data_IF_530427881141
#
_entry.id   IF_530427881141
#
_cell.length_a   1.000
_cell.length_b   1.000
_cell.length_c   1.000
_cell.angle_alpha   90.00
_cell.angle_beta   90.00
_cell.angle_gamma   90.00
#
_symmetry.space_group_name_H-M   'P 1'
#
loop_
_entity.id
_entity.type
_entity.pdbx_description
1 polymer ?
#
# COMPACT_ATOMS: atom_id res chain seq x y z
N UNK A 1 -13.02 3.95 -6.27
CA UNK A 1 -12.22 2.65 -6.47
C UNK A 1 -13.27 1.50 -6.03
N UNK A 2 -14.51 1.80 -6.22
CA UNK A 2 -15.25 1.23 -5.52
C UNK A 2 -16.41 0.25 -5.83
N UNK A 3 -16.26 -0.23 -7.06
CA UNK A 3 -16.61 -0.91 -8.04
C UNK A 3 -15.84 -2.11 -8.74
N UNK A 4 -14.88 -2.68 -7.71
CA UNK A 4 -13.81 -3.81 -7.86
C UNK A 4 -13.88 -4.94 -6.83
N UNK A 5 -14.34 -5.97 -7.24
CA UNK A 5 -13.93 -7.43 -6.29
C UNK A 5 -13.07 -7.24 -5.46
N UNK A 6 -13.35 -7.36 -3.88
CA UNK A 6 -11.97 -7.38 -3.32
C UNK A 6 -10.49 -7.87 -3.52
N UNK A 7 -11.15 -9.36 -4.33
CA UNK A 7 -9.71 -9.98 -4.48
C UNK A 7 -9.27 -9.02 -5.61
N UNK A 8 -9.99 -8.27 -6.64
CA UNK A 8 -9.00 -7.41 -8.00
C UNK A 8 -8.62 -6.49 -7.21
N UNK A 9 -9.28 -5.67 -6.17
CA UNK A 9 -8.25 -4.62 -5.53
C UNK A 9 -7.32 -4.90 -4.98
N UNK A 10 -6.84 -6.22 -4.20
CA UNK A 10 -5.68 -6.76 -3.40
C UNK A 10 -5.27 -6.82 -4.78
N UNK A 11 -5.41 -7.44 -5.76
CA UNK A 11 -4.16 -7.91 -6.66
C UNK A 11 -4.12 -7.08 -7.33
N UNK A 12 -4.58 -5.69 -8.02
CA UNK A 12 -4.04 -4.34 -8.17
C UNK A 12 -3.01 -3.48 -7.34
N UNK A 13 -3.43 -3.40 -6.06
CA UNK A 13 -2.05 -2.96 -5.15
C UNK A 13 -1.64 -3.80 -4.98
N UNK A 14 -1.03 -5.20 -5.09
CA UNK A 14 -0.25 -5.96 -5.00
C UNK A 14 0.83 -5.72 -6.06
N UNK A 15 0.26 -5.87 -7.18
CA UNK A 15 0.36 -5.74 -8.68
C UNK A 15 1.18 -4.33 -8.44
N UNK A 16 0.73 -3.22 -8.34
CA UNK A 16 1.32 -1.42 -8.33
C UNK A 16 2.58 -1.61 -7.70
N UNK A 17 2.77 -2.56 -5.76
CA UNK A 17 3.52 -2.26 -5.10
C UNK A 17 4.55 -3.24 -5.87
N UNK A 18 4.12 -4.57 -6.44
CA UNK A 18 5.52 -5.00 -6.89
C UNK A 18 6.27 -3.91 -8.09
N UNK A 19 5.05 -3.55 -8.75
CA UNK A 19 5.92 -2.36 -9.89
C UNK A 19 6.55 -1.10 -9.51
N UNK A 20 6.32 -0.50 -7.97
CA UNK A 20 6.83 0.14 -7.41
C UNK A 20 8.73 -0.32 -7.16
N UNK A 21 8.03 -1.52 -5.91
CA UNK A 21 9.32 -2.13 -5.92
C UNK A 21 10.67 -2.60 -6.52
N UNK A 22 9.70 -2.94 -7.99
CA UNK A 22 10.71 -3.01 -9.11
C UNK A 22 11.63 -1.99 -9.33
N UNK A 23 10.75 -0.87 -9.64
CA UNK A 23 11.00 0.76 -10.27
C UNK A 23 12.44 1.54 -9.28
N UNK A 24 11.85 1.16 -7.61
CA UNK A 24 13.14 1.69 -6.66
C UNK A 24 13.94 0.49 -6.65
N UNK A 25 13.98 -0.83 -7.42
CA UNK A 25 15.08 -1.77 -7.07
C UNK A 25 16.02 -1.50 -8.27
N UNK A 26 15.97 -0.84 -9.32
CA UNK A 26 16.11 -0.56 -10.55
C UNK A 26 17.17 0.72 -10.61
N UNK A 27 16.31 1.76 -9.71
CA UNK A 27 16.96 2.88 -9.50
C UNK A 27 18.64 2.66 -8.57
N UNK A 28 18.32 1.75 -6.98
CA UNK A 28 19.10 1.62 -6.58
C UNK A 28 20.38 -0.07 -7.24
N UNK A 29 19.97 -0.05 -8.41
CA UNK A 29 21.43 -0.86 -9.22
C UNK A 29 22.11 0.08 -9.99
N UNK A 30 21.63 1.15 -10.27
CA UNK A 30 22.24 2.26 -10.84
C UNK A 30 23.27 3.02 -10.18
N UNK A 31 22.61 2.90 -8.72
CA UNK A 31 23.47 3.75 -7.91
C UNK A 31 24.76 2.69 -6.98
N UNK A 32 24.34 1.26 -7.41
CA UNK A 32 25.15 0.29 -6.76
C UNK A 32 26.26 0.11 -7.73
N UNK A 33 26.57 0.62 -8.78
CA UNK A 33 27.24 0.41 -9.73
C UNK A 33 29.05 0.78 -8.84
N UNK A 34 30.35 -0.39 -9.08
CA UNK A 34 31.01 0.27 -8.25
C UNK A 34 31.77 0.81 -9.16
N UNK A 35 32.69 1.56 -8.81
CA UNK A 35 33.61 2.89 -9.74
C UNK A 35 34.66 2.35 -10.43
N UNK A 36 34.62 2.37 -11.54
CA UNK A 36 36.18 1.58 -12.61
C UNK A 36 37.12 0.80 -11.34
N UNK A 37 36.90 -0.74 -11.53
CA UNK A 37 38.19 -1.48 -10.81
C UNK A 37 37.96 -2.63 -10.44
N UNK A 38 36.76 -2.43 -9.70
CA UNK A 38 36.22 -3.93 -9.26
C UNK A 38 35.14 -4.39 -10.28
N UNK A 39 34.87 -5.83 -10.06
CA UNK A 39 34.12 -6.85 -11.19
C UNK A 39 32.88 -6.76 -10.82
N UNK A 40 32.27 -5.95 -12.20
CA UNK A 40 31.00 -5.84 -12.27
C UNK A 40 29.87 -7.49 -11.54
N UNK A 41 29.05 -6.77 -10.92
CA UNK A 41 28.02 -7.53 -10.27
C UNK A 41 27.74 -8.27 -11.43
N UNK A 42 27.63 -9.66 -11.33
CA UNK A 42 27.03 -10.46 -12.41
C UNK A 42 25.43 -9.97 -12.53
N UNK A 43 24.43 -9.47 -13.56
CA UNK A 43 23.44 -9.41 -13.92
C UNK A 43 22.34 -10.15 -13.31
N UNK A 44 22.63 -11.23 -13.02
CA UNK A 44 21.35 -12.01 -12.25
C UNK A 44 21.52 -11.82 -10.45
N UNK A 45 22.36 -11.03 -10.13
CA UNK A 45 22.62 -10.69 -8.68
C UNK A 45 21.81 -9.45 -8.79
N UNK A 46 21.77 -8.60 -9.44
CA UNK A 46 21.11 -6.99 -9.61
C UNK A 46 19.86 -7.55 -9.78
N UNK A 47 19.21 -8.10 -10.96
CA UNK A 47 18.06 -9.43 -11.12
C UNK A 47 17.53 -9.49 -9.69
N UNK A 48 18.32 -10.45 -9.28
CA UNK A 48 17.66 -11.13 -7.78
C UNK A 48 17.35 -9.74 -7.07
N UNK A 49 18.19 -8.78 -6.98
CA UNK A 49 17.75 -7.73 -5.80
C UNK A 49 16.57 -6.89 -6.55
N UNK A 50 16.48 -6.69 -7.66
CA UNK A 50 15.49 -6.07 -8.45
C UNK A 50 14.49 -7.09 -7.76
N UNK A 51 14.53 -8.20 -7.86
CA UNK A 51 13.10 -8.95 -7.59
C UNK A 51 12.79 -9.10 -6.23
N UNK A 52 13.70 -9.33 -5.63
CA UNK A 52 13.55 -8.85 -4.01
C UNK A 52 12.64 -7.95 -3.48
N UNK A 53 13.34 -6.63 -4.00
CA UNK A 53 12.15 -5.60 -3.55
C UNK A 53 11.24 -5.81 -4.37
N UNK A 54 10.60 -6.18 -5.63
CA UNK A 54 9.80 -5.80 -5.89
C UNK A 54 8.34 -6.82 -4.98
N UNK A 55 9.50 -8.46 -4.62
CA UNK A 55 8.48 -8.95 -3.53
C UNK A 55 7.94 -8.13 -2.55
N UNK A 56 9.27 -7.40 -1.55
CA UNK A 56 9.06 -7.38 -0.72
C UNK A 56 7.76 -5.97 -0.67
N UNK A 57 7.96 -4.96 -1.16
CA UNK A 57 7.23 -3.91 -1.68
C UNK A 57 5.73 -4.56 -1.76
N UNK A 58 5.57 -5.60 -3.03
CA UNK A 58 4.44 -6.42 -3.49
C UNK A 58 3.87 -6.85 -2.23
N UNK A 59 4.52 -7.69 -1.69
CA UNK A 59 3.62 -7.81 -0.13
C UNK A 59 3.38 -6.94 0.75
N UNK A 60 4.09 -6.00 0.70
CA UNK A 60 3.55 -4.64 1.40
C UNK A 60 2.11 -4.10 1.21
N UNK A 61 1.88 -4.14 0.14
CA UNK A 61 0.76 -3.29 -0.64
C UNK A 61 -0.56 -4.79 -0.29
N UNK A 62 -0.03 -6.36 -0.62
CA UNK A 62 -0.94 -6.77 -0.63
C UNK A 62 -1.64 -6.82 1.23
N UNK A 63 -0.76 -7.16 2.17
CA UNK A 63 -0.81 -7.01 3.42
C UNK A 63 -1.93 -5.78 3.85
N UNK A 64 -1.23 -4.57 3.43
CA UNK A 64 -1.69 -3.44 3.23
C UNK A 64 -3.57 -3.73 2.68
N UNK A 65 -4.03 -3.82 1.79
CA UNK A 65 -5.17 -4.19 1.15
C UNK A 65 -5.85 -4.89 1.33
N UNK A 66 -5.24 -6.14 2.16
CA UNK A 66 -6.01 -7.10 2.99
C UNK A 66 -6.37 -6.82 4.59
N UNK A 67 -5.72 -5.89 4.85
CA UNK A 67 -5.62 -5.50 6.11
C UNK A 67 -6.73 -3.87 6.15
N UNK A 68 -6.56 -3.15 5.39
CA UNK A 68 -8.01 -1.98 4.88
C UNK A 68 -9.33 -2.70 5.00
N UNK A 69 -9.51 -4.09 3.82
CA UNK A 69 -10.65 -4.33 3.78
C UNK A 69 -10.86 -5.42 4.95
N UNK A 70 -10.17 -5.55 5.82
CA UNK A 70 -10.45 -6.57 7.19
C UNK A 70 -10.84 -5.40 7.67
N UNK A 71 -10.08 -4.38 8.12
CA UNK A 71 -10.82 -3.36 9.37
C UNK A 71 -12.24 -2.48 8.74
N UNK A 72 -12.42 -2.57 7.32
CA UNK A 72 -13.58 -1.89 6.92
C UNK A 72 -14.83 -2.66 7.20
N UNK A 73 -14.46 -4.13 6.71
CA UNK A 73 -15.20 -5.74 7.14
C UNK A 73 -16.08 -5.37 8.58
N UNK A 74 -15.52 -4.87 9.86
CA UNK A 74 -15.34 -5.13 10.84
C UNK A 74 -16.35 -3.45 11.38
N UNK A 75 -15.90 -2.51 10.69
CA UNK A 75 -15.90 -1.23 11.16
C UNK A 75 -17.64 -0.46 10.53
N UNK A 76 -17.47 -1.01 9.34
CA UNK A 76 -18.63 -1.05 8.52
C UNK A 76 -18.72 0.60 8.01
N UNK A 77 -17.06 1.26 8.30
CA UNK A 77 -17.22 3.09 8.41
C UNK A 77 -16.08 3.20 7.47
N UNK A 78 -16.35 4.33 6.72
CA UNK A 78 -14.52 4.68 5.73
C UNK A 78 -14.23 5.71 6.62
N UNK A 79 -13.35 5.57 7.39
CA UNK A 79 -12.72 6.22 8.25
C UNK A 79 -11.38 6.13 8.14
N UNK A 80 -10.70 7.28 8.30
CA UNK A 80 -9.00 7.89 8.30
C UNK A 80 -8.05 6.76 9.25
N UNK A 81 -9.01 6.23 9.90
CA UNK A 81 -8.50 4.74 10.69
C UNK A 81 -8.40 3.50 10.16
N UNK A 82 -9.26 3.26 9.36
CA UNK A 82 -9.05 1.77 8.07
C UNK A 82 -7.56 1.92 7.51
N UNK A 83 -7.14 2.64 6.93
CA UNK A 83 -6.23 3.46 6.03
C UNK A 83 -4.97 2.96 6.85
N UNK A 84 -4.98 3.67 8.02
CA UNK A 84 -4.19 4.14 9.51
C UNK A 84 -3.62 2.23 10.08
N UNK A 85 -4.68 1.40 10.41
CA UNK A 85 -4.77 0.26 10.63
C UNK A 85 -3.79 -0.72 9.40
N UNK A 86 -4.28 -0.63 8.07
CA UNK A 86 -3.48 -1.09 7.65
C UNK A 86 -2.42 -0.78 6.99
N UNK A 87 -1.84 0.29 7.28
CA UNK A 87 -0.89 0.64 6.82
C UNK A 87 0.17 0.69 8.20
N UNK A 88 -0.24 0.58 9.65
CA UNK A 88 0.26 -0.10 10.68
C UNK A 88 0.80 -1.54 10.30
N UNK A 89 -0.01 -2.39 10.37
CA UNK A 89 -0.19 -3.74 9.86
C UNK A 89 1.21 -4.33 8.59
N UNK A 90 1.41 -3.02 7.77
CA UNK A 90 2.03 -3.09 6.44
C UNK A 90 3.92 -3.17 6.92
N UNK A 91 3.73 -2.35 8.16
CA UNK A 91 5.14 -2.26 8.92
C UNK A 91 6.03 -3.77 9.47
N UNK A 92 4.66 -4.53 9.41
CA UNK A 92 5.18 -6.18 9.57
C UNK A 92 6.79 -6.49 8.70
N UNK A 93 6.24 -6.17 7.37
CA UNK A 93 6.73 -6.76 6.07
C UNK A 93 8.22 -5.94 6.22
N UNK A 94 8.56 -4.32 6.68
CA UNK A 94 9.86 -4.41 6.45
C UNK A 94 10.74 -4.82 7.95
N UNK A 95 9.66 -4.97 8.79
CA UNK A 95 10.18 -5.69 9.86
C UNK A 95 11.01 -7.13 9.94
N UNK A 96 10.36 -8.09 9.01
CA UNK A 96 10.42 -9.52 8.58
C UNK A 96 12.11 -8.88 7.38
N UNK A 97 11.73 -8.23 6.44
CA UNK A 97 12.92 -8.16 5.57
C UNK A 97 14.22 -7.65 6.01
N UNK A 98 14.19 -6.68 7.08
CA UNK A 98 15.19 -5.89 7.85
C UNK A 98 15.43 -7.10 9.05
N UNK A 99 14.69 -7.82 9.11
CA UNK A 99 15.37 -8.94 10.93
C UNK A 99 15.06 -7.97 11.90
N UNK A 100 14.43 -6.62 12.09
CA UNK A 100 14.50 -5.69 12.76
C UNK A 100 13.23 -5.11 13.17
N UNK A 101 12.43 -5.08 14.49
CA UNK A 101 11.19 -4.50 15.07
C UNK A 101 11.35 -2.85 14.76
N UNK A 102 12.19 -2.35 15.15
CA UNK A 102 12.16 -0.92 15.10
C UNK A 102 11.98 -0.19 13.41
N UNK A 103 12.52 -1.18 12.75
CA UNK A 103 12.87 -0.43 11.22
C UNK A 103 11.09 -1.00 10.75
N UNK A 104 10.80 -1.80 11.27
CA UNK A 104 8.88 -2.52 11.01
C UNK A 104 8.08 -1.13 11.25
N UNK A 105 8.11 -0.69 13.23
CA UNK A 105 7.52 0.04 13.82
C UNK A 105 7.61 1.49 12.95
N UNK A 106 8.54 1.78 12.51
CA UNK A 106 8.71 3.16 12.05
C UNK A 106 8.05 3.33 10.17
N UNK A 107 8.55 2.06 9.70
CA UNK A 107 7.57 1.95 8.44
C UNK A 107 6.42 2.03 8.78
N UNK A 108 6.07 1.14 9.45
CA UNK A 108 4.75 0.66 9.91
C UNK A 108 3.60 2.27 10.50
N UNK A 109 4.27 3.63 11.15
CA UNK A 109 4.01 4.65 11.51
C UNK A 109 3.65 5.38 10.30
N UNK A 110 4.87 5.13 9.33
CA UNK A 110 5.06 6.08 8.69
C UNK A 110 4.03 6.36 7.82
N UNK A 111 3.99 4.49 7.04
CA UNK A 111 3.01 4.49 6.15
C UNK A 111 1.69 4.40 6.72
N UNK A 112 1.04 4.26 7.86
CA UNK A 112 -0.12 4.15 8.30
C UNK A 112 -0.53 6.03 8.27
N UNK A 113 0.09 6.73 8.91
CA UNK A 113 0.42 8.17 9.20
C UNK A 113 -0.01 8.87 7.70
N UNK A 114 0.73 8.11 6.42
CA UNK A 114 0.92 8.83 5.08
C UNK A 114 -0.29 8.17 4.51
N UNK A 115 -0.77 7.23 4.53
CA UNK A 115 -2.43 6.84 4.52
C UNK A 115 -3.18 7.17 4.55
N UNK A 116 -3.04 7.84 6.08
CA UNK A 116 -4.60 8.68 6.30
C UNK A 116 -4.49 9.92 6.29
N UNK A 117 -3.20 10.52 6.01
CA UNK A 117 -3.42 11.46 5.21
C UNK A 117 -3.85 11.62 3.90
N UNK A 118 -3.33 11.42 3.10
CA UNK A 118 -3.58 10.47 1.61
C UNK A 118 -5.44 10.77 1.77
N UNK A 119 -5.92 9.51 2.39
CA UNK A 119 -7.14 9.62 2.31
C UNK A 119 -8.10 11.09 2.93
N UNK A 120 -7.76 11.66 4.22
CA UNK A 120 -8.04 12.69 4.24
C UNK A 120 -7.84 13.79 2.97
N UNK A 121 -7.17 14.13 2.65
CA UNK A 121 -7.10 14.67 1.36
C UNK A 121 -7.92 14.05 -0.41
N UNK A 122 -7.90 13.03 -0.29
CA UNK A 122 -8.54 12.20 -0.98
C UNK A 122 -10.11 12.01 -0.46
N UNK A 123 -10.94 12.08 0.91
CA UNK A 123 -11.71 12.80 1.06
C UNK A 123 -12.11 13.83 0.92
N UNK A 124 -11.61 14.66 0.72
CA UNK A 124 -11.42 16.17 0.35
C UNK A 124 -11.75 17.00 -0.77
N UNK A 125 -11.32 15.97 -1.80
CA UNK A 125 -11.59 16.16 -3.48
C UNK A 125 -12.59 15.40 -4.24
N UNK A 126 -13.04 14.30 -3.88
CA UNK A 126 -14.16 13.81 -4.23
C UNK A 126 -15.27 13.17 -3.44
N UNK A 127 -16.53 13.36 -3.84
CA UNK A 127 -17.96 12.73 -3.59
C UNK A 127 -18.55 12.71 -2.18
N UNK A 128 -19.36 14.25 -1.88
CA UNK A 128 -20.50 14.22 -1.70
C UNK A 128 -20.80 15.32 -1.48
N UNK A 129 -21.33 16.63 -2.56
CA UNK A 129 -22.15 17.23 -2.11
C UNK A 129 -23.05 17.19 -1.33
N UNK A 130 -23.20 18.11 -0.50
CA UNK A 130 -24.24 18.13 0.84
C UNK A 130 -24.99 17.33 0.44
N UNK A 131 -25.84 18.03 -0.78
CA UNK A 131 -27.09 17.47 -0.84
C UNK A 131 -27.14 16.21 -1.27
N UNK A 132 -26.13 15.53 -1.90
CA UNK A 132 -26.00 13.88 -2.52
C UNK A 132 -26.00 13.17 -1.01
N UNK A 133 -25.22 13.80 -0.46
CA UNK A 133 -25.78 13.05 1.28
C UNK A 133 -26.64 12.88 1.53
N UNK A 134 -27.94 13.88 1.86
CA UNK A 134 -29.05 14.27 2.30
C UNK A 134 -30.00 13.38 0.89
N UNK A 135 -29.75 13.45 -0.59
CA UNK A 135 -30.72 12.33 -1.33
C UNK A 135 -30.04 11.13 -1.20
N UNK A 136 -29.03 9.98 -0.72
CA UNK A 136 -29.00 8.98 -0.84
C UNK A 136 -29.16 8.49 1.00
N UNK A 137 -29.46 9.64 1.68
CA UNK A 137 -30.28 9.44 3.20
C UNK A 137 -31.34 8.28 2.86
N UNK A 138 -32.35 8.76 1.64
CA UNK A 138 -33.51 8.42 2.24
C UNK A 138 -33.86 6.76 1.23
N UNK A 139 -32.69 6.36 0.24
CA UNK A 139 -32.88 5.31 -0.65
C UNK A 139 -33.13 3.88 -0.24
N UNK A 140 -33.01 4.17 1.44
CA UNK A 140 -33.40 2.77 2.29
C UNK A 140 -34.73 2.74 1.80
N UNK A 141 -35.51 3.52 1.92
CA UNK A 141 -36.86 3.70 1.76
C UNK A 141 -37.50 3.46 0.77
N UNK A 142 -36.77 3.04 0.10
CA UNK A 142 -37.32 2.79 -1.66
C UNK A 142 -37.77 1.91 -2.01
N UNK A 143 -37.97 0.91 -1.19
CA UNK A 143 -38.03 -0.61 -1.22
C UNK A 143 -39.77 -0.48 -1.36
N UNK A 144 -39.87 -1.00 -2.82
CA UNK A 144 -41.13 -1.43 -3.64
C UNK A 144 -40.85 -2.56 -4.30
#
# INVERSE_FOLDING_TARGET
MDSLNPGQKVALFTSAGAFGGAAIGSVESVWRIPRLGQELPSFAKQLRGIGARSVAFGSASFVFAASEHFAHSIRSHDDVWNPFIGGLVTGIVPAVVKQNVVWGLGAGVAIGTGMAVLHYFESGDDKTSPLEKWANRYDYLKKD
#
